data_IF_031003566706
#
_entry.id   IF_031003566706
#
_cell.length_a   1.000
_cell.length_b   1.000
_cell.length_c   1.000
_cell.angle_alpha   90.00
_cell.angle_beta   90.00
_cell.angle_gamma   90.00
#
_symmetry.space_group_name_H-M   'P 1'
#
loop_
_entity.id
_entity.type
_entity.pdbx_description
1 polymer ?
#
# COMPACT_ATOMS: atom_id res chain seq x y z
N UNK A 1 -8.93 1.02 -30.71
CA UNK A 1 -8.05 0.01 -30.48
C UNK A 1 -7.23 -0.26 -31.58
N UNK A 2 -6.25 0.66 -32.10
CA UNK A 2 -5.30 0.20 -32.60
C UNK A 2 -4.22 0.88 -31.81
N UNK A 3 -2.93 0.09 -32.15
CA UNK A 3 -1.94 0.31 -30.86
C UNK A 3 -1.99 0.11 -29.79
N UNK A 4 -1.68 -1.44 -29.07
CA UNK A 4 -1.80 -1.79 -27.72
C UNK A 4 -0.76 -3.29 -28.21
N UNK A 5 -0.32 -3.63 -29.76
CA UNK A 5 0.35 -4.99 -29.80
C UNK A 5 1.03 -4.08 -31.35
N UNK A 6 2.22 -3.60 -30.65
CA UNK A 6 3.26 -3.55 -31.98
C UNK A 6 3.81 -5.13 -32.10
N UNK A 7 3.30 -5.64 -32.84
CA UNK A 7 3.83 -6.30 -32.90
C UNK A 7 5.16 -6.37 -34.10
N UNK A 8 6.10 -5.75 -33.82
CA UNK A 8 7.26 -5.44 -34.89
C UNK A 8 8.72 -6.10 -34.10
N UNK A 9 8.67 -6.40 -32.51
CA UNK A 9 9.82 -5.79 -31.77
C UNK A 9 9.56 -7.35 -30.82
N UNK A 10 9.13 -8.71 -30.88
CA UNK A 10 9.26 -9.74 -30.22
C UNK A 10 10.88 -10.15 -29.68
N UNK A 11 11.17 -9.84 -30.80
CA UNK A 11 12.83 -10.58 -30.71
C UNK A 11 14.00 -9.60 -30.01
N UNK A 12 13.29 -8.75 -29.32
CA UNK A 12 13.82 -7.55 -28.56
C UNK A 12 13.34 -7.56 -26.85
N UNK A 13 12.22 -8.78 -26.74
CA UNK A 13 11.79 -8.16 -25.01
C UNK A 13 12.65 -8.87 -24.41
N UNK A 14 13.25 -8.23 -22.89
CA UNK A 14 13.45 -9.01 -22.01
C UNK A 14 12.27 -9.03 -21.30
N UNK A 15 11.42 -8.97 -21.79
CA UNK A 15 9.86 -9.27 -20.91
C UNK A 15 9.78 -11.02 -20.67
N UNK A 16 9.34 -11.53 -19.34
CA UNK A 16 8.93 -12.75 -19.42
C UNK A 16 7.56 -13.19 -19.72
N UNK A 17 6.91 -11.98 -19.51
CA UNK A 17 5.33 -12.59 -20.06
C UNK A 17 4.63 -10.98 -20.95
N UNK A 18 3.70 -11.61 -21.61
CA UNK A 18 2.14 -10.76 -22.41
C UNK A 18 1.42 -10.73 -21.35
N UNK A 19 0.75 -9.18 -21.40
CA UNK A 19 -0.60 -9.02 -20.89
C UNK A 19 -1.64 -9.24 -21.78
N UNK A 20 -2.55 -10.18 -21.88
CA UNK A 20 -3.89 -10.37 -22.02
C UNK A 20 -4.73 -10.03 -21.65
N UNK A 21 -4.84 -9.76 -20.80
CA UNK A 21 -6.48 -8.80 -19.89
C UNK A 21 -5.87 -7.79 -18.99
N UNK A 22 -6.91 -6.99 -19.27
CA UNK A 22 -6.41 -5.91 -17.59
C UNK A 22 -7.72 -5.89 -17.36
N UNK A 23 -8.22 -5.63 -15.88
CA UNK A 23 -9.17 -5.12 -15.39
C UNK A 23 -8.99 -3.67 -15.22
N UNK A 24 -10.30 -2.52 -14.95
CA UNK A 24 -10.02 -1.44 -15.26
C UNK A 24 -10.92 -0.97 -13.73
N UNK A 25 -10.30 -0.19 -13.06
CA UNK A 25 -11.01 0.17 -11.76
C UNK A 25 -10.69 1.48 -11.21
N UNK A 26 -11.12 1.56 -10.04
CA UNK A 26 -10.28 2.69 -9.38
C UNK A 26 -10.22 2.32 -7.42
N UNK A 27 -9.50 2.76 -7.04
CA UNK A 27 -9.33 2.49 -5.70
C UNK A 27 -9.06 4.13 -4.70
N UNK A 28 -9.93 4.05 -3.43
CA UNK A 28 -9.50 5.03 -2.58
C UNK A 28 -10.12 4.38 -1.31
N UNK A 29 -8.81 4.66 -0.39
CA UNK A 29 -8.66 4.11 1.19
C UNK A 29 -8.84 5.46 1.89
N UNK A 30 -9.60 4.89 2.85
CA UNK A 30 -9.75 6.46 4.16
C UNK A 30 -9.00 5.22 5.34
N UNK A 31 -7.91 6.24 5.68
CA UNK A 31 -7.17 5.70 7.19
C UNK A 31 -7.82 6.70 8.32
N UNK A 32 -7.94 6.40 9.47
CA UNK A 32 -8.59 7.38 10.43
C UNK A 32 -7.61 6.35 11.53
N UNK A 33 -7.89 7.53 12.06
CA UNK A 33 -6.35 7.87 13.14
C UNK A 33 -6.56 8.62 14.43
N UNK A 34 -6.42 8.34 15.99
CA UNK A 34 -6.48 9.33 16.96
C UNK A 34 -5.20 10.10 17.06
N UNK A 35 -5.12 11.22 17.15
CA UNK A 35 -3.70 12.57 17.13
C UNK A 35 -3.20 12.11 18.28
N UNK A 36 -4.03 12.04 19.57
CA UNK A 36 -3.24 11.87 20.89
C UNK A 36 -2.99 10.72 21.29
N UNK A 37 -1.86 10.40 22.40
CA UNK A 37 -1.60 9.15 23.35
C UNK A 37 -2.76 8.38 24.03
N UNK A 38 -3.20 7.34 23.51
CA UNK A 38 -4.47 6.45 24.06
C UNK A 38 -3.52 5.84 25.22
N UNK A 39 -3.77 5.51 26.39
CA UNK A 39 -3.21 4.35 27.24
C UNK A 39 -3.60 3.14 26.65
N UNK A 40 -2.93 2.09 26.95
CA UNK A 40 -3.67 0.47 27.24
C UNK A 40 -5.02 0.33 27.40
N UNK A 41 -5.82 0.86 28.22
CA UNK A 41 -7.01 0.33 28.65
C UNK A 41 -7.85 1.17 27.99
N UNK A 42 -7.68 2.26 27.14
CA UNK A 42 -8.50 2.86 26.30
C UNK A 42 -8.58 2.76 24.39
N UNK A 43 -7.31 1.58 24.76
CA UNK A 43 -6.96 1.19 22.91
C UNK A 43 -7.88 0.46 22.36
N UNK A 44 -8.48 -0.43 23.13
CA UNK A 44 -9.54 -1.37 22.81
C UNK A 44 -11.09 -0.53 22.84
N UNK A 45 -11.05 0.82 22.99
CA UNK A 45 -12.09 1.69 22.98
C UNK A 45 -12.28 2.07 21.66
N UNK A 46 -11.01 2.64 21.88
CA UNK A 46 -10.83 3.42 20.54
C UNK A 46 -10.50 2.66 19.27
N UNK A 47 -9.64 1.26 19.34
CA UNK A 47 -10.20 0.20 18.40
C UNK A 47 -11.64 0.36 18.27
N UNK A 48 -12.72 0.20 18.80
CA UNK A 48 -13.98 -0.34 18.50
C UNK A 48 -14.92 0.67 17.99
N UNK A 49 -14.71 1.89 18.50
CA UNK A 49 -15.03 3.23 17.98
C UNK A 49 -14.94 3.38 16.58
N UNK A 50 -13.49 2.98 16.17
CA UNK A 50 -13.19 3.48 14.79
C UNK A 50 -13.51 2.16 13.83
N UNK A 51 -13.98 0.73 14.39
CA UNK A 51 -14.38 -0.43 13.64
C UNK A 51 -16.05 0.18 13.54
N UNK A 52 -16.84 0.55 14.04
CA UNK A 52 -17.85 0.95 14.29
C UNK A 52 -18.12 2.11 13.40
N UNK A 53 -17.20 3.09 13.16
CA UNK A 53 -16.96 3.97 12.45
C UNK A 53 -17.13 3.80 10.82
N UNK A 54 -15.96 2.85 10.50
CA UNK A 54 -15.47 1.98 9.36
C UNK A 54 -16.46 1.12 8.94
N UNK A 55 -17.58 0.13 9.84
CA UNK A 55 -18.22 0.00 9.37
C UNK A 55 -20.00 0.61 9.30
N UNK A 56 -20.09 1.60 9.64
CA UNK A 56 -21.09 2.81 8.63
C UNK A 56 -20.54 3.07 7.58
N UNK A 57 -19.24 3.61 7.07
CA UNK A 57 -18.59 3.45 5.51
C UNK A 57 -18.96 2.60 4.94
N UNK A 58 -18.83 1.12 5.56
CA UNK A 58 -18.81 0.02 4.35
C UNK A 58 -20.36 -0.05 3.87
N UNK A 59 -21.17 0.25 5.06
CA UNK A 59 -22.59 0.11 4.38
C UNK A 59 -23.10 1.31 3.49
N UNK A 60 -22.55 2.63 3.78
CA UNK A 60 -22.95 3.66 2.60
C UNK A 60 -22.68 3.33 1.42
N UNK A 61 -21.50 2.16 0.95
CA UNK A 61 -21.44 1.82 -0.45
C UNK A 61 -22.18 0.48 -1.14
N UNK A 62 -23.35 0.34 -0.38
CA UNK A 62 -24.04 -0.92 -0.76
C UNK A 62 -25.25 -0.45 -1.24
N UNK A 63 -25.76 0.63 -0.19
CA UNK A 63 -27.05 1.41 -0.22
C UNK A 63 -27.09 2.39 -1.26
N UNK A 64 -27.64 2.54 -2.46
CA UNK A 64 -27.67 3.96 -2.95
C UNK A 64 -28.86 4.49 -2.48
N UNK A 65 -29.14 4.35 -0.46
CA UNK A 65 -30.23 4.59 -0.36
C UNK A 65 -30.57 6.49 0.75
N UNK A 66 -30.45 7.33 0.17
CA UNK A 66 -30.38 8.53 0.80
C UNK A 66 -31.18 8.27 2.17
N UNK A 67 -31.14 7.43 2.83
CA UNK A 67 -31.24 7.22 4.44
C UNK A 67 -30.19 7.84 5.07
N UNK A 68 -30.52 8.81 5.81
CA UNK A 68 -29.49 9.20 6.64
C UNK A 68 -28.42 8.51 7.33
N UNK A 69 -27.05 8.88 6.69
CA UNK A 69 -25.73 8.74 7.96
C UNK A 69 -26.92 9.97 8.96
N UNK A 70 -27.54 9.88 9.91
CA UNK A 70 -27.11 11.06 11.20
C UNK A 70 -26.25 10.62 11.53
N UNK A 71 -25.06 11.94 11.26
CA UNK A 71 -23.78 12.37 11.60
C UNK A 71 -24.21 12.45 12.74
N UNK A 72 -25.17 12.89 13.11
CA UNK A 72 -25.61 13.55 14.73
C UNK A 72 -25.39 11.96 15.77
N UNK A 73 -25.47 10.60 15.83
CA UNK A 73 -25.13 9.71 16.04
C UNK A 73 -23.65 9.04 16.52
N UNK A 74 -22.94 9.79 15.32
CA UNK A 74 -21.53 9.85 15.86
C UNK A 74 -21.18 11.03 16.44
N UNK A 75 -21.40 11.28 17.54
CA UNK A 75 -20.56 12.67 18.19
C UNK A 75 -19.11 11.68 18.95
N UNK A 76 -18.44 12.49 17.35
CA UNK A 76 -17.12 13.06 17.69
C UNK A 76 -17.28 14.28 17.49
N UNK A 77 -17.41 14.84 18.88
CA UNK A 77 -17.49 16.04 18.85
C UNK A 77 -16.14 16.78 17.86
N UNK A 78 -16.44 17.61 17.58
CA UNK A 78 -15.22 18.53 16.52
C UNK A 78 -14.24 19.35 17.98
N UNK A 79 -13.23 18.21 17.74
CA UNK A 79 -12.61 18.31 18.86
C UNK A 79 -11.86 17.30 19.40
N UNK A 80 -11.99 16.06 18.59
CA UNK A 80 -11.21 14.96 19.51
C UNK A 80 -10.14 14.32 19.03
N UNK A 81 -9.28 15.02 18.17
CA UNK A 81 -7.92 14.66 17.58
C UNK A 81 -7.79 13.58 17.26
N UNK A 82 -8.81 13.32 16.06
CA UNK A 82 -9.42 12.21 14.84
C UNK A 82 -8.51 12.76 13.37
N UNK A 83 -7.95 12.08 13.37
CA UNK A 83 -6.99 12.43 12.06
C UNK A 83 -7.27 11.28 11.19
N UNK A 84 -7.74 12.06 9.64
CA UNK A 84 -7.93 11.46 8.38
C UNK A 84 -7.06 11.62 7.57
N UNK A 85 -6.99 10.41 6.61
CA UNK A 85 -5.76 10.40 5.36
C UNK A 85 -6.61 9.50 4.20
N UNK A 86 -6.67 10.40 3.37
CA UNK A 86 -7.43 9.61 1.92
C UNK A 86 -6.42 8.86 0.97
N UNK A 87 -6.38 8.12 0.28
CA UNK A 87 -5.40 7.43 -0.59
C UNK A 87 -6.06 7.28 -1.74
N UNK A 88 -5.95 7.92 -2.75
CA UNK A 88 -6.95 7.32 -4.10
C UNK A 88 -6.21 7.21 -5.29
N UNK A 89 -6.34 6.64 -6.00
CA UNK A 89 -5.53 6.53 -7.53
C UNK A 89 -6.25 7.56 -8.32
N UNK A 90 -7.57 8.33 -8.25
CA UNK A 90 -7.87 9.24 -8.92
C UNK A 90 -8.82 10.27 -8.06
N UNK A 91 -8.39 11.63 -8.19
CA UNK A 91 -8.94 12.52 -7.49
C UNK A 91 -10.03 13.33 -8.49
N UNK A 92 -11.24 12.97 -8.17
CA UNK A 92 -12.11 14.45 -9.01
C UNK A 92 -11.70 15.48 -8.92
N UNK A 93 -11.85 16.51 -9.94
CA UNK A 93 -11.38 17.90 -10.35
C UNK A 93 -12.36 19.09 -9.48
N UNK A 94 -11.35 19.61 -8.64
CA UNK A 94 -12.66 20.37 -7.52
C UNK A 94 -12.85 20.22 -5.86
N UNK A 95 -12.80 18.71 -6.30
CA UNK A 95 -13.24 17.85 -4.88
C UNK A 95 -11.72 18.41 -3.90
N UNK A 96 -12.75 18.80 -2.54
CA UNK A 96 -11.68 18.72 -1.64
C UNK A 96 -11.18 17.60 -0.30
N UNK A 97 -10.38 17.45 -0.30
CA UNK A 97 -9.36 16.48 0.40
C UNK A 97 -10.51 16.73 1.98
N UNK A 98 -10.90 15.69 2.33
CA UNK A 98 -12.39 15.88 3.59
C UNK A 98 -11.14 15.78 4.59
N UNK A 99 -11.54 16.63 5.70
CA UNK A 99 -10.73 17.05 7.37
C UNK A 99 -11.41 16.24 8.15
N UNK A 100 -13.18 15.81 7.87
CA UNK A 100 -13.69 15.46 9.11
C UNK A 100 -14.64 14.59 8.04
N UNK A 101 -15.01 13.72 9.20
CA UNK A 101 -16.22 12.39 8.61
C UNK A 101 -17.29 12.85 7.67
N UNK A 102 -17.91 13.89 7.73
CA UNK A 102 -19.20 15.05 6.98
C UNK A 102 -18.58 14.74 5.67
N UNK A 103 -17.11 15.62 5.75
CA UNK A 103 -16.81 15.73 4.36
C UNK A 103 -16.28 14.29 3.65
N UNK A 104 -15.99 12.93 4.44
CA UNK A 104 -15.31 11.91 3.86
C UNK A 104 -16.65 11.70 3.50
N UNK A 105 -17.60 11.35 3.84
CA UNK A 105 -18.91 10.99 3.59
C UNK A 105 -19.28 11.39 1.97
N UNK A 106 -19.13 12.53 1.75
CA UNK A 106 -19.60 13.51 0.64
C UNK A 106 -18.43 12.87 -0.49
N UNK A 107 -17.26 13.07 -0.10
CA UNK A 107 -16.47 12.36 -1.01
C UNK A 107 -16.63 11.30 -1.44
N UNK A 108 -17.08 10.55 -0.85
CA UNK A 108 -17.02 8.78 -1.46
C UNK A 108 -18.26 8.75 -2.07
N UNK A 109 -19.77 9.68 -2.06
CA UNK A 109 -20.76 9.83 -2.26
C UNK A 109 -20.55 10.35 -4.41
N UNK A 110 -19.49 11.44 -4.12
CA UNK A 110 -19.09 11.75 -5.29
C UNK A 110 -18.01 11.04 -5.99
N UNK A 111 -17.19 10.57 -5.37
CA UNK A 111 -16.12 9.63 -5.96
C UNK A 111 -17.15 8.24 -7.13
N UNK A 112 -17.96 7.46 -6.13
CA UNK A 112 -18.92 6.58 -6.81
C UNK A 112 -19.78 6.73 -8.07
N UNK A 113 -20.48 8.44 -8.25
CA UNK A 113 -21.06 9.08 -9.27
C UNK A 113 -20.24 9.95 -10.48
N UNK A 114 -18.92 10.18 -9.90
CA UNK A 114 -17.58 10.44 -11.02
C UNK A 114 -16.77 9.47 -11.72
N UNK A 115 -17.07 7.77 -11.38
CA UNK A 115 -16.30 6.75 -11.93
C UNK A 115 -17.25 6.77 -13.56
N UNK A 116 -18.47 6.99 -13.01
CA UNK A 116 -19.31 7.13 -14.65
C UNK A 116 -18.54 7.66 -15.97
N UNK A 117 -17.71 8.60 -15.80
CA UNK A 117 -16.96 9.59 -16.09
C UNK A 117 -15.11 9.74 -16.93
N UNK A 118 -14.89 8.87 -15.54
CA UNK A 118 -13.11 8.65 -15.65
C UNK A 118 -13.04 7.45 -16.26
N UNK A 119 -11.90 7.40 -17.27
CA UNK A 119 -11.02 6.50 -17.66
C UNK A 119 -10.45 5.91 -16.35
N UNK A 120 -10.71 4.34 -15.52
CA UNK A 120 -10.01 4.19 -14.27
C UNK A 120 -8.90 3.77 -14.73
N UNK A 121 -8.18 3.34 -13.31
CA UNK A 121 -6.60 2.82 -13.88
C UNK A 121 -6.99 1.55 -13.90
N UNK A 122 -5.67 0.43 -14.36
CA UNK A 122 -5.57 -0.89 -14.30
C UNK A 122 -5.45 -1.74 -13.11
N UNK A 123 -6.16 -2.38 -12.75
CA UNK A 123 -6.18 -3.26 -11.20
C UNK A 123 -5.47 -4.47 -11.35
N UNK A 124 -5.92 -5.44 -11.87
CA UNK A 124 -5.01 -6.15 -12.61
C UNK A 124 -4.85 -6.40 -13.42
N UNK A 125 -4.02 -7.42 -13.83
CA UNK A 125 -3.18 -7.96 -15.27
C UNK A 125 -3.36 -9.27 -15.42
N UNK A 126 -3.83 -9.67 -16.25
CA UNK A 126 -4.07 -11.22 -16.85
C UNK A 126 -2.36 -11.38 -17.15
N UNK A 127 -1.65 -12.43 -17.33
CA UNK A 127 -0.09 -11.95 -17.81
C UNK A 127 -0.01 -13.82 -18.30
N UNK A 128 0.32 -13.67 -19.48
CA UNK A 128 0.56 -14.95 -19.99
C UNK A 128 1.55 -15.38 -20.57
N UNK A 129 2.37 -16.32 -19.96
CA UNK A 129 4.03 -16.39 -20.25
C UNK A 129 4.23 -16.32 -21.80
N UNK A 130 5.69 -15.63 -22.24
CA UNK A 130 5.60 -16.02 -23.87
C UNK A 130 5.69 -17.18 -24.37
N UNK A 131 6.92 -17.81 -23.30
CA UNK A 131 7.14 -19.26 -24.09
C UNK A 131 5.78 -20.28 -24.49
N UNK A 132 4.45 -20.15 -23.82
CA UNK A 132 3.36 -20.85 -24.12
C UNK A 132 2.49 -20.03 -25.12
N UNK A 133 2.52 -18.58 -25.07
CA UNK A 133 2.26 -17.80 -26.17
C UNK A 133 3.06 -18.12 -27.89
N UNK A 134 4.39 -18.21 -27.47
CA UNK A 134 5.52 -18.41 -29.15
C UNK A 134 4.76 -20.04 -29.46
N UNK A 135 4.65 -21.03 -28.31
CA UNK A 135 4.31 -22.40 -28.59
C UNK A 135 3.05 -22.23 -29.16
N UNK A 136 2.00 -21.73 -28.58
CA UNK A 136 0.66 -21.58 -29.59
C UNK A 136 0.54 -21.24 -30.80
N UNK A 137 1.57 -20.14 -31.40
CA UNK A 137 1.26 -19.60 -32.22
C UNK A 137 2.76 -20.08 -33.23
N UNK A 138 3.23 -20.98 -33.10
CA UNK A 138 3.95 -21.54 -33.64
C UNK A 138 5.17 -20.73 -34.35
N UNK A 139 5.84 -19.66 -33.40
CA UNK A 139 6.71 -18.96 -33.37
C UNK A 139 8.19 -19.21 -32.78
N UNK A 140 8.59 -20.78 -33.06
CA UNK A 140 9.54 -20.96 -32.11
C UNK A 140 11.08 -20.32 -33.30
N UNK A 141 11.46 -19.40 -32.91
CA UNK A 141 13.03 -18.72 -32.30
C UNK A 141 13.35 -19.35 -31.42
N UNK A 142 14.52 -20.11 -31.63
CA UNK A 142 15.29 -20.35 -30.09
C UNK A 142 15.59 -19.83 -28.97
N UNK A 143 14.21 -20.01 -28.34
CA UNK A 143 14.43 -19.27 -26.96
C UNK A 143 15.54 -20.48 -26.26
N UNK A 144 16.81 -19.65 -25.75
CA UNK A 144 17.25 -20.14 -24.85
C UNK A 144 17.25 -20.06 -23.06
N UNK A 145 16.09 -19.74 -23.18
CA UNK A 145 15.17 -19.27 -21.91
C UNK A 145 14.54 -20.49 -21.39
N UNK A 146 15.00 -21.96 -20.77
CA UNK A 146 14.71 -22.47 -19.83
C UNK A 146 15.28 -21.62 -18.77
N UNK A 147 14.36 -21.06 -18.04
CA UNK A 147 14.45 -19.89 -16.85
C UNK A 147 13.64 -20.78 -16.43
N UNK A 148 14.46 -22.06 -15.30
CA UNK A 148 14.34 -22.87 -14.49
C UNK A 148 13.77 -21.70 -13.27
N UNK A 149 12.57 -21.14 -13.07
CA UNK A 149 11.84 -20.76 -11.66
C UNK A 149 12.29 -21.41 -10.36
N UNK A 150 13.20 -20.78 -9.89
CA UNK A 150 13.82 -21.77 -8.34
C UNK A 150 12.79 -20.97 -7.53
N UNK A 151 11.61 -21.56 -7.56
CA UNK A 151 10.24 -21.21 -6.65
C UNK A 151 10.73 -21.09 -4.88
N UNK A 152 10.81 -19.58 -5.24
CA UNK A 152 10.51 -19.39 -3.65
C UNK A 152 9.92 -20.24 -2.59
N UNK A 153 10.43 -21.30 -1.76
CA UNK A 153 9.61 -21.79 -0.95
C UNK A 153 8.90 -21.23 0.03
N UNK A 154 7.63 -21.15 -0.06
CA UNK A 154 6.71 -20.47 0.90
C UNK A 154 7.15 -20.34 2.44
N UNK A 155 7.38 -21.35 3.17
CA UNK A 155 8.52 -20.96 4.33
C UNK A 155 9.85 -19.93 4.36
N UNK A 156 9.88 -19.51 2.99
CA UNK A 156 11.35 -18.43 2.93
C UNK A 156 10.73 -17.24 2.98
N UNK A 157 9.53 -17.10 2.17
CA UNK A 157 8.06 -15.99 1.87
C UNK A 157 7.65 -15.70 3.14
N UNK A 158 7.52 -16.63 4.15
CA UNK A 158 6.91 -16.45 5.87
C UNK A 158 7.84 -15.75 6.75
N UNK A 159 8.88 -16.32 6.59
CA UNK A 159 10.00 -16.06 7.42
C UNK A 159 10.73 -14.44 6.95
N UNK A 160 10.99 -14.00 5.93
CA UNK A 160 10.83 -12.73 5.10
C UNK A 160 9.85 -11.83 5.87
N UNK A 161 8.43 -12.11 5.84
CA UNK A 161 7.29 -11.48 6.25
C UNK A 161 7.79 -11.13 7.42
N UNK A 162 7.99 -12.43 8.48
CA UNK A 162 8.61 -11.76 9.72
C UNK A 162 9.66 -10.82 10.06
N UNK A 163 10.46 -11.14 9.18
CA UNK A 163 11.89 -10.27 9.33
C UNK A 163 10.89 -8.81 9.35
N UNK A 164 10.40 -8.69 8.13
CA UNK A 164 9.65 -7.04 7.99
C UNK A 164 9.08 -6.73 9.31
N UNK A 165 7.93 -7.93 9.70
CA UNK A 165 7.12 -7.15 10.95
C UNK A 165 8.08 -6.63 12.12
N UNK A 166 9.35 -7.27 12.44
CA UNK A 166 10.68 -7.09 13.51
C UNK A 166 11.04 -5.76 12.91
N UNK A 167 11.39 -5.22 11.78
CA UNK A 167 12.03 -4.18 11.00
C UNK A 167 11.23 -3.35 11.60
N UNK A 168 9.75 -3.41 11.08
CA UNK A 168 8.04 -2.64 11.09
C UNK A 168 8.43 -1.70 13.00
N UNK A 169 7.85 -3.18 14.12
CA UNK A 169 8.29 -2.80 14.84
C UNK A 169 9.77 -2.00 15.37
N UNK A 170 10.91 -2.19 14.95
CA UNK A 170 11.84 -1.48 15.61
C UNK A 170 11.60 -0.76 15.35
N UNK A 171 11.53 0.16 13.97
CA UNK A 171 11.55 1.21 13.29
C UNK A 171 10.60 2.31 14.31
N UNK A 172 9.60 1.76 14.91
CA UNK A 172 8.11 2.24 15.31
C UNK A 172 8.96 2.91 17.15
N UNK A 173 9.88 1.74 17.29
CA UNK A 173 10.08 1.59 18.61
C UNK A 173 11.50 3.24 18.58
N UNK A 174 12.09 3.26 17.79
CA UNK A 174 13.28 4.21 17.54
C UNK A 174 12.80 5.74 17.61
N UNK A 175 11.27 5.89 16.78
CA UNK A 175 10.54 7.16 16.24
C UNK A 175 10.08 7.49 18.02
N UNK A 176 9.19 6.49 18.41
CA UNK A 176 8.76 6.87 19.62
C UNK A 176 10.08 7.15 20.30
N UNK A 177 11.15 6.17 20.77
CA UNK A 177 12.04 7.06 21.41
C UNK A 177 12.60 8.12 21.08
N UNK A 178 12.84 8.42 19.94
CA UNK A 178 13.50 9.76 19.57
C UNK A 178 12.25 10.74 19.40
N UNK A 179 11.26 10.56 19.57
CA UNK A 179 10.22 11.61 19.72
C UNK A 179 9.95 11.59 21.30
N UNK A 180 9.97 10.83 22.58
CA UNK A 180 10.24 11.44 23.83
C UNK A 180 11.47 11.78 24.00
N UNK A 181 12.49 12.25 23.62
CA UNK A 181 13.83 12.46 24.00
C UNK A 181 13.99 13.92 23.64
N UNK A 182 13.00 13.85 22.67
CA UNK A 182 12.75 15.52 22.13
C UNK A 182 11.83 16.45 22.26
N UNK A 183 10.44 15.36 22.89
CA UNK A 183 9.39 16.43 23.74
C UNK A 183 9.86 16.93 25.35
N UNK A 184 10.71 15.87 25.64
CA UNK A 184 11.22 16.16 27.03
C UNK A 184 12.51 15.92 27.39
N UNK A 185 12.92 17.65 26.21
CA UNK A 185 14.28 17.98 26.14
C UNK A 185 15.13 18.50 27.57
N UNK A 186 14.46 18.52 28.45
CA UNK A 186 14.67 19.48 30.13
C UNK A 186 14.91 17.83 30.74
N UNK A 187 15.01 17.01 30.77
CA UNK A 187 15.36 15.26 31.34
C UNK A 187 16.27 14.64 30.89
N UNK A 188 16.75 14.49 29.14
CA UNK A 188 17.72 14.00 29.03
C UNK A 188 19.04 14.83 28.49
N UNK A 189 20.38 14.56 28.66
CA UNK A 189 21.44 15.38 28.07
C UNK A 189 21.15 15.13 26.54
N UNK A 190 22.10 16.27 26.21
CA UNK A 190 21.96 16.11 24.52
C UNK A 190 23.18 15.31 23.69
N UNK A 191 23.80 14.87 24.67
CA UNK A 191 25.12 13.65 24.16
C UNK A 191 23.90 12.49 24.10
N UNK A 192 22.89 12.21 25.03
CA UNK A 192 21.94 10.81 25.06
C UNK A 192 21.10 11.28 23.88
N UNK A 193 20.57 12.34 23.78
CA UNK A 193 19.57 12.66 22.59
C UNK A 193 20.18 12.18 21.05
N UNK A 194 21.46 13.01 20.86
CA UNK A 194 22.54 12.74 19.58
C UNK A 194 22.87 11.48 19.41
N UNK A 195 22.77 10.63 20.66
CA UNK A 195 23.20 9.04 20.51
C UNK A 195 22.16 8.30 20.06
N UNK A 196 20.69 8.60 20.75
CA UNK A 196 19.31 7.96 19.88
C UNK A 196 19.22 8.08 18.78
N UNK A 197 19.06 9.52 18.24
CA UNK A 197 18.86 10.02 16.80
C UNK A 197 19.94 9.20 16.03
N UNK A 198 21.32 9.16 16.80
CA UNK A 198 21.85 8.36 15.69
C UNK A 198 22.13 6.46 15.59
N UNK A 199 21.25 6.52 16.38
CA UNK A 199 21.40 4.97 16.62
C UNK A 199 20.11 4.36 15.45
N UNK A 200 18.77 5.50 15.72
CA UNK A 200 18.00 5.06 14.58
C UNK A 200 18.43 5.61 12.95
N UNK A 201 19.27 6.55 13.11
CA UNK A 201 19.72 6.76 11.54
C UNK A 201 20.62 5.46 10.82
N UNK A 202 21.27 5.07 11.99
CA UNK A 202 21.71 3.51 11.34
C UNK A 202 20.77 3.02 11.36
N UNK A 203 20.45 2.56 11.81
CA UNK A 203 19.14 1.70 11.53
C UNK A 203 18.89 1.62 10.26
N UNK A 204 18.38 2.59 10.33
CA UNK A 204 17.16 2.81 8.81
C UNK A 204 18.28 2.82 7.60
N UNK A 205 20.02 3.28 7.92
CA UNK A 205 20.28 3.49 6.95
C UNK A 205 20.64 1.59 6.61
N UNK A 206 20.76 0.35 7.78
CA UNK A 206 21.28 -1.01 7.68
C UNK A 206 19.55 -1.59 6.71
N UNK A 207 18.56 -0.91 7.44
CA UNK A 207 17.11 -1.59 6.91
C UNK A 207 17.04 -1.58 5.19
N UNK A 208 17.55 0.35 4.49
CA UNK A 208 18.05 0.57 3.48
C UNK A 208 18.83 -0.64 2.45
N UNK A 209 19.80 -0.76 3.08
CA UNK A 209 20.84 -1.99 2.49
C UNK A 209 20.91 -2.82 2.33
N UNK A 210 19.71 -3.63 3.27
CA UNK A 210 19.24 -4.47 3.14
C UNK A 210 18.33 -4.88 2.00
N UNK A 211 17.09 -4.13 2.07
CA UNK A 211 15.96 -3.79 1.44
C UNK A 211 16.89 -3.71 -0.45
N UNK A 212 18.11 -3.32 -0.51
CA UNK A 212 18.85 -3.00 -1.67
C UNK A 212 19.30 -4.69 -2.15
N UNK A 213 20.50 -5.25 -1.20
CA UNK A 213 20.48 -6.32 -1.02
C UNK A 213 19.59 -7.58 -1.83
N UNK A 214 18.33 -7.76 -1.00
CA UNK A 214 16.98 -8.29 -1.38
C UNK A 214 16.14 -7.86 -2.55
N UNK A 215 16.25 -6.78 -2.99
CA UNK A 215 16.22 -6.60 -4.62
C UNK A 215 16.87 -7.49 -5.56
N UNK A 216 18.32 -7.32 -5.56
CA UNK A 216 19.38 -8.13 -5.80
C UNK A 216 18.92 -9.77 -5.96
N UNK A 217 18.54 -10.21 -4.95
CA UNK A 217 18.66 -11.45 -4.79
C UNK A 217 17.16 -11.95 -4.94
N UNK A 218 15.94 -11.28 -5.35
CA UNK A 218 14.59 -11.37 -5.93
C UNK A 218 14.92 -11.46 -7.34
N UNK A 219 16.11 -10.69 -8.21
CA UNK A 219 15.94 -10.13 -9.66
C UNK A 219 16.68 -11.50 -9.90
N UNK A 220 17.57 -11.94 -9.17
CA UNK A 220 18.66 -13.37 -9.44
C UNK A 220 17.94 -14.51 -9.50
N UNK A 221 17.03 -14.58 -8.59
CA UNK A 221 15.98 -16.12 -8.43
C UNK A 221 14.94 -15.99 -9.80
N UNK A 222 14.68 -14.62 -10.93
CA UNK A 222 14.02 -15.21 -11.52
C UNK A 222 15.05 -15.30 -12.67
N UNK A 223 16.58 -14.65 -12.78
CA UNK A 223 17.54 -15.11 -13.78
C UNK A 223 18.47 -16.35 -13.88
N UNK A 224 18.46 -16.92 -12.99
CA UNK A 224 19.25 -18.43 -13.02
C UNK A 224 18.61 -19.28 -14.38
N UNK A 225 19.08 -19.36 -15.42
CA UNK A 225 19.32 -20.38 -16.38
C UNK A 225 20.49 -20.57 -16.61
N UNK A 226 20.85 -22.16 -16.30
CA UNK A 226 22.14 -23.05 -16.49
C UNK A 226 23.00 -22.52 -17.09
N UNK A 227 24.11 -22.62 -16.64
CA UNK A 227 25.57 -23.16 -17.41
C UNK A 227 24.99 -24.47 -18.12
#
# INVERSE_FOLDING_TARGET
MKHLISSSNFGELNGTHVVVGISWGTNTALSMAYNYTINDSQTALAEKQLQHVCDKFKKLSIENDSNEFVADDIIFENGDGLMLNIYADLTPEGLKIPTNLKEAKEYFNQMAQSYANFKGTPMELILLPLNIVQRVFGLQQNFAGNRISNNIEMPTIKRLEQLFDIIYQSSANFENLVKLCTENEGFFAEEDKNEVKNYANKFESGVNEMRGELAVLVQNVSSFSCR
#
